data_IF_970372060722
#
_entry.id   IF_970372060722
#
_cell.length_a   1.000
_cell.length_b   1.000
_cell.length_c   1.000
_cell.angle_alpha   90.00
_cell.angle_beta   90.00
_cell.angle_gamma   90.00
#
_symmetry.space_group_name_H-M   'P 1'
#
loop_
_entity.id
_entity.type
_entity.pdbx_description
1 polymer ?
#
# COMPACT_ATOMS: atom_id res chain seq x y z
N UNK A 1 -16.46 -1.67 -0.41
CA UNK A 1 -15.66 -2.73 -0.76
C UNK A 1 -13.97 -2.74 -0.77
N UNK A 2 -13.26 -3.20 -0.60
CA UNK A 2 -11.92 -3.15 -1.08
C UNK A 2 -11.25 -4.65 -0.31
N UNK A 3 -10.41 -4.85 -1.86
CA UNK A 3 -9.62 -6.41 -1.73
C UNK A 3 -8.30 -6.25 -2.46
N UNK A 4 -7.77 -7.46 -2.11
CA UNK A 4 -6.91 -7.56 -3.09
C UNK A 4 -6.16 -9.02 -3.21
N UNK A 5 -5.76 -9.80 -4.74
CA UNK A 5 -5.31 -10.81 -4.71
C UNK A 5 -3.92 -11.05 -4.93
N UNK A 6 -2.99 -11.71 -4.01
CA UNK A 6 -2.00 -11.97 -4.62
C UNK A 6 -1.58 -13.35 -5.52
N UNK A 7 -0.27 -12.99 -6.15
CA UNK A 7 -0.53 -13.75 -7.49
C UNK A 7 0.89 -14.04 -8.04
N UNK A 8 1.52 -15.41 -7.65
CA UNK A 8 2.94 -16.17 -8.09
C UNK A 8 3.02 -15.95 -9.53
N UNK A 9 4.16 -15.24 -10.04
CA UNK A 9 3.93 -15.34 -11.79
C UNK A 9 5.61 -15.57 -11.71
N UNK A 10 5.65 -16.34 -13.39
CA UNK A 10 7.53 -16.27 -13.44
C UNK A 10 8.43 -15.19 -13.80
N UNK A 11 7.73 -13.83 -13.55
CA UNK A 11 8.54 -12.54 -12.72
C UNK A 11 8.80 -11.90 -11.99
N UNK A 12 7.78 -12.89 -10.62
CA UNK A 12 7.79 -12.66 -9.36
C UNK A 12 6.61 -12.25 -8.64
N UNK A 13 6.21 -11.60 -7.71
CA UNK A 13 5.09 -11.37 -6.83
C UNK A 13 4.24 -10.26 -7.70
N UNK A 14 3.04 -10.94 -7.98
CA UNK A 14 1.60 -9.85 -8.56
C UNK A 14 1.01 -9.15 -7.19
N UNK A 15 0.60 -8.21 -7.23
CA UNK A 15 -0.70 -7.94 -6.86
C UNK A 15 -1.93 -7.51 -7.50
N UNK A 16 -3.14 -7.58 -7.39
CA UNK A 16 -4.39 -6.97 -7.55
C UNK A 16 -5.19 -6.31 -6.91
N UNK A 17 -5.04 -5.35 -6.81
CA UNK A 17 -6.04 -4.14 -6.24
C UNK A 17 -6.98 -3.45 -6.77
N UNK A 18 -7.93 -4.02 -5.46
CA UNK A 18 -9.06 -3.17 -5.75
C UNK A 18 -10.16 -2.62 -4.69
N UNK A 19 -11.07 -1.67 -5.24
CA UNK A 19 -11.40 -0.92 -4.13
C UNK A 19 -12.51 0.25 -4.80
N UNK A 20 -13.39 0.58 -4.06
CA UNK A 20 -14.82 1.11 -4.48
C UNK A 20 -14.75 2.61 -4.61
N UNK A 21 -13.50 2.88 -4.20
CA UNK A 21 -12.84 4.58 -4.53
C UNK A 21 -11.63 4.58 -4.44
N UNK A 22 -11.01 5.61 -5.20
CA UNK A 22 -9.28 5.48 -5.19
C UNK A 22 -8.79 5.51 -3.92
N UNK A 23 -9.20 5.92 -2.79
CA UNK A 23 -9.15 5.78 -1.11
C UNK A 23 -9.10 4.16 -0.71
N UNK A 24 -10.04 3.44 -1.10
CA UNK A 24 -10.29 2.07 -0.98
C UNK A 24 -9.16 1.21 -1.62
N UNK A 25 -9.05 1.59 -2.73
CA UNK A 25 -8.06 0.91 -3.73
C UNK A 25 -6.61 1.49 -3.60
N UNK A 26 -6.16 2.44 -2.76
CA UNK A 26 -4.59 2.42 -2.33
C UNK A 26 -4.41 1.61 -0.97
N UNK A 27 -5.58 1.56 0.07
CA UNK A 27 -5.38 1.58 1.19
C UNK A 27 -5.50 -1.11 0.50
N UNK A 28 -6.39 -1.22 0.12
CA UNK A 28 -6.35 -2.70 -0.97
C UNK A 28 -4.90 -3.13 -0.98
N UNK A 29 -4.33 -2.08 -1.57
CA UNK A 29 -2.79 -1.89 -2.21
C UNK A 29 -1.62 -2.26 -1.45
N UNK A 30 -2.10 -1.35 -0.47
CA UNK A 30 -1.14 -1.44 0.96
C UNK A 30 -1.39 -3.06 1.89
N UNK A 31 -2.52 -2.65 2.07
CA UNK A 31 -2.78 -4.57 2.58
C UNK A 31 -1.90 -5.59 1.85
N UNK A 32 -2.44 -5.83 1.04
CA UNK A 32 -1.82 -6.65 -0.38
C UNK A 32 -0.11 -6.25 -0.21
N UNK A 33 0.62 -5.23 -0.34
CA UNK A 33 2.18 -4.64 -0.14
C UNK A 33 2.05 -5.41 1.54
N UNK A 34 2.07 -5.37 2.56
CA UNK A 34 2.20 -5.63 3.49
C UNK A 34 1.68 -7.27 4.03
N UNK A 35 0.63 -7.42 3.07
CA UNK A 35 0.39 -8.99 3.48
C UNK A 35 1.54 -10.11 2.87
N UNK A 36 2.44 -9.83 1.87
CA UNK A 36 3.08 -10.29 0.81
C UNK A 36 4.92 -10.60 1.92
N UNK A 37 4.72 -9.43 3.25
CA UNK A 37 5.58 -9.54 3.78
C UNK A 37 5.93 -10.12 4.80
N UNK A 38 4.57 -11.12 5.36
CA UNK A 38 4.23 -11.95 6.14
C UNK A 38 5.03 -11.26 7.54
N UNK A 39 4.13 -10.35 8.11
CA UNK A 39 4.06 -9.50 9.39
C UNK A 39 4.04 -10.24 10.16
N UNK A 40 4.70 -10.54 11.43
CA UNK A 40 4.45 -11.45 12.85
C UNK A 40 4.50 -9.92 14.12
N UNK A 41 3.41 -9.95 14.44
CA UNK A 41 3.07 -8.95 15.62
C UNK A 41 4.27 -9.38 16.90
N UNK A 42 4.83 -8.32 17.45
CA UNK A 42 5.68 -8.19 18.14
C UNK A 42 4.49 -8.12 19.79
N UNK A 43 5.15 -8.76 20.43
CA UNK A 43 4.47 -9.47 21.63
C UNK A 43 4.97 -8.61 22.39
N UNK A 44 4.10 -6.90 22.83
CA UNK A 44 4.05 -6.02 24.01
C UNK A 44 2.97 -5.08 23.87
N UNK A 45 2.78 -4.64 24.55
CA UNK A 45 1.53 -4.26 24.75
C UNK A 45 1.58 -1.99 23.71
N UNK A 46 3.22 -1.67 24.18
CA UNK A 46 3.70 -0.81 23.24
C UNK A 46 3.33 -0.82 21.68
N UNK A 47 4.07 -2.02 21.83
CA UNK A 47 4.05 -2.78 20.11
C UNK A 47 2.57 -2.65 18.89
N UNK A 48 1.42 -3.04 20.09
CA UNK A 48 -0.02 -3.13 20.00
C UNK A 48 -0.62 -2.04 19.67
N UNK A 49 0.11 -0.66 19.95
CA UNK A 49 -0.66 0.92 19.46
C UNK A 49 -0.35 1.03 18.14
N UNK A 50 -1.28 1.52 17.57
CA UNK A 50 -1.39 2.17 15.84
C UNK A 50 -0.33 3.45 16.35
N UNK A 51 0.26 3.44 15.36
CA UNK A 51 1.24 4.92 14.71
C UNK A 51 0.95 5.37 13.73
N UNK A 52 0.62 6.76 13.84
CA UNK A 52 0.70 7.68 12.78
C UNK A 52 1.93 7.84 12.17
N UNK A 53 2.14 8.02 10.82
CA UNK A 53 3.32 8.90 9.90
C UNK A 53 2.79 10.12 8.96
N UNK A 54 2.56 10.88 8.89
CA UNK A 54 2.04 11.97 7.87
C UNK A 54 2.79 11.94 6.96
N UNK A 55 2.20 12.12 5.79
CA UNK A 55 2.40 12.22 4.11
C UNK A 55 2.17 13.70 3.65
N UNK A 56 2.41 13.92 2.89
CA UNK A 56 2.05 15.15 1.57
C UNK A 56 2.63 14.99 0.50
N UNK A 57 2.19 14.20 -0.62
CA UNK A 57 2.74 13.93 -1.91
C UNK A 57 2.11 14.46 -3.05
N UNK A 58 2.93 14.93 -4.03
CA UNK A 58 2.25 15.11 -5.54
C UNK A 58 2.84 14.21 -6.38
N UNK A 59 1.92 14.34 -7.75
CA UNK A 59 2.27 13.54 -8.77
C UNK A 59 0.88 14.11 -10.22
N UNK A 60 1.91 13.77 -11.25
CA UNK A 60 0.99 14.01 -12.55
C UNK A 60 -0.18 13.26 -12.72
N UNK A 61 -0.49 12.25 -12.15
CA UNK A 61 -1.53 11.20 -11.82
C UNK A 61 -1.84 10.34 -10.76
N UNK A 62 -3.01 9.97 -10.82
CA UNK A 62 -3.00 9.30 -9.32
C UNK A 62 -2.17 7.42 -9.50
N UNK A 63 -1.91 7.23 -10.67
CA UNK A 63 -1.07 5.95 -10.39
C UNK A 63 0.52 6.04 -10.38
N UNK A 64 1.02 7.42 -10.47
CA UNK A 64 2.02 7.84 -10.12
C UNK A 64 2.40 8.05 -8.39
N UNK A 65 0.99 8.88 -8.27
CA UNK A 65 1.00 8.60 -6.68
C UNK A 65 0.53 7.78 -5.84
N UNK A 66 -0.32 6.72 -6.80
CA UNK A 66 -0.02 5.35 -5.81
C UNK A 66 0.81 4.70 -5.53
N UNK A 67 1.82 4.47 -6.39
CA UNK A 67 3.49 4.12 -6.48
C UNK A 67 3.64 4.33 -5.28
N UNK A 68 4.46 6.21 -5.62
CA UNK A 68 4.88 6.92 -4.47
C UNK A 68 4.20 6.50 -3.14
N UNK A 69 3.09 6.42 -3.14
CA UNK A 69 2.66 6.13 -1.32
C UNK A 69 2.86 5.00 -0.79
N UNK A 70 2.71 4.18 -1.43
CA UNK A 70 2.67 2.67 -1.44
C UNK A 70 4.97 2.37 -1.17
N UNK A 71 5.63 2.98 -1.90
CA UNK A 71 7.19 3.22 -2.07
C UNK A 71 7.41 3.52 -0.62
N UNK A 72 6.30 5.06 -0.04
CA UNK A 72 6.61 5.82 0.97
C UNK A 72 6.53 5.04 2.34
N UNK A 73 5.06 3.90 2.28
CA UNK A 73 5.21 3.33 3.46
C UNK A 73 6.33 1.87 3.12
N UNK A 74 6.68 1.44 2.62
CA UNK A 74 7.83 0.25 2.44
C UNK A 74 8.95 0.93 3.22
N UNK A 75 9.43 2.47 2.77
CA UNK A 75 10.84 3.49 3.29
C UNK A 75 10.39 3.33 5.14
N UNK A 76 9.01 3.65 5.35
CA UNK A 76 9.22 4.06 6.52
C UNK A 76 8.69 2.15 7.44
N UNK A 77 8.53 1.55 7.05
CA UNK A 77 8.04 0.09 7.66
C UNK A 77 9.88 -0.20 7.87
N UNK A 78 10.82 -0.09 6.85
CA UNK A 78 12.30 -0.39 7.40
C UNK A 78 12.54 0.56 8.35
N UNK A 79 12.74 1.51 7.93
CA UNK A 79 12.86 2.88 9.08
C UNK A 79 12.26 2.39 10.67
N UNK A 80 11.50 2.20 11.06
CA UNK A 80 10.70 2.15 12.11
C UNK A 80 10.07 1.18 12.73
N UNK A 81 10.59 -0.73 11.71
CA UNK A 81 10.22 -2.13 11.99
C UNK A 81 8.64 -2.01 12.16
N UNK A 82 7.91 -1.30 11.14
CA UNK A 82 6.34 -1.32 11.22
C UNK A 82 5.63 -2.16 10.30
N UNK A 83 4.35 -2.18 10.33
CA UNK A 83 3.53 -2.88 9.30
C UNK A 83 2.29 -2.09 9.30
N UNK A 84 1.62 -1.21 8.29
CA UNK A 84 0.75 -0.69 7.39
C UNK A 84 -0.27 -0.98 7.05
N UNK A 85 -1.68 -1.42 7.65
CA UNK A 85 -2.69 -1.69 7.34
C UNK A 85 -4.01 -0.76 6.95
N UNK A 86 -3.46 0.40 7.04
CA UNK A 86 -4.51 1.51 6.85
C UNK A 86 -3.72 2.30 6.66
N UNK A 87 -4.86 3.41 5.60
CA UNK A 87 -4.61 4.85 5.63
C UNK A 87 -5.39 6.11 6.38
N UNK A 88 -4.76 7.13 7.10
CA UNK A 88 -5.81 7.95 7.06
C UNK A 88 -5.56 9.13 6.55
N UNK A 89 -6.48 9.25 5.31
CA UNK A 89 -6.66 10.38 4.20
C UNK A 89 -7.27 11.74 4.61
N UNK A 90 -6.31 13.10 4.05
CA UNK A 90 -6.87 13.98 5.02
C UNK A 90 -7.41 14.53 3.46
N UNK A 91 -6.94 14.39 2.32
CA UNK A 91 -7.21 14.30 0.73
C UNK A 91 -6.53 13.22 -0.24
N UNK A 92 -7.90 13.18 -1.07
CA UNK A 92 -6.95 12.31 -2.29
C UNK A 92 -7.76 12.73 -3.33
N UNK A 93 -6.90 12.93 -4.06
CA UNK A 93 -6.87 13.58 -5.69
C UNK A 93 -5.92 12.93 -6.50
N UNK A 94 -6.49 13.08 -8.17
CA UNK A 94 -5.53 13.14 -9.37
C UNK A 94 -4.13 13.70 -9.24
N UNK A 95 -4.11 14.52 -7.98
CA UNK A 95 -2.28 14.96 -8.29
C UNK A 95 -1.92 15.55 -7.20
N UNK A 96 -2.72 15.00 -6.07
CA UNK A 96 -2.20 15.35 -4.58
C UNK A 96 -2.81 14.57 -3.48
N UNK A 97 -2.03 13.80 -2.73
CA UNK A 97 -2.61 12.96 -1.45
C UNK A 97 -1.81 13.34 -0.45
N UNK A 98 -2.95 13.81 0.81
CA UNK A 98 -2.23 14.12 2.03
C UNK A 98 -3.18 12.91 3.34
N UNK A 99 -1.98 13.21 4.12
CA UNK A 99 -2.59 11.61 5.63
C UNK A 99 -1.44 11.18 6.58
N UNK A 100 -1.93 10.15 6.48
CA UNK A 100 -1.47 9.54 7.50
C UNK A 100 -0.99 7.96 7.38
N UNK A 101 0.13 7.45 6.69
CA UNK A 101 0.44 5.51 7.26
C UNK A 101 -0.36 5.68 8.79
N UNK A 102 -0.71 4.95 8.90
CA UNK A 102 -0.99 3.82 10.24
C UNK A 102 -1.27 2.44 10.24
N UNK A 103 -0.14 2.10 11.11
CA UNK A 103 0.29 0.86 11.22
C UNK A 103 1.29 0.54 12.69
N UNK A 104 1.72 -0.30 13.03
CA UNK A 104 2.35 -1.26 14.24
C UNK A 104 3.53 -1.61 14.12
N UNK A 105 4.13 -1.85 15.05
CA UNK A 105 5.15 -2.64 15.09
C UNK A 105 5.15 -4.01 14.28
N UNK A 106 5.86 -4.55 13.74
CA UNK A 106 5.88 -5.74 13.03
C UNK A 106 7.23 -6.30 12.72
N UNK A 107 7.31 -7.77 12.74
CA UNK A 107 8.79 -8.59 12.22
C UNK A 107 8.37 -8.54 11.15
N UNK A 108 8.76 -8.30 9.62
CA UNK A 108 8.67 -8.40 8.21
C UNK A 108 9.45 -9.34 8.03
N UNK A 109 9.15 -10.91 7.49
CA UNK A 109 9.86 -12.17 7.87
C UNK A 109 10.71 -12.19 5.99
N UNK A 110 9.94 -11.31 5.01
CA UNK A 110 9.98 -10.71 3.36
C UNK A 110 10.00 -10.07 3.20
N UNK A 111 11.12 -8.94 4.06
CA UNK A 111 11.23 -7.55 3.25
C UNK A 111 11.53 -7.06 2.04
N UNK A 112 10.13 -6.46 1.46
CA UNK A 112 10.45 -5.86 -0.31
C UNK A 112 10.79 -4.96 -0.03
N UNK A 113 11.63 -4.88 -1.42
CA UNK A 113 12.79 -3.88 -1.67
C UNK A 113 12.03 -2.85 -2.49
N UNK A 114 10.98 -3.35 -3.03
CA UNK A 114 10.31 -2.22 -3.68
C UNK A 114 8.71 -2.46 -4.48
N UNK A 115 8.18 -1.87 -4.82
CA UNK A 115 7.07 -2.04 -5.56
C UNK A 115 6.53 -1.22 -6.87
N UNK A 116 6.63 -1.57 -8.52
CA UNK A 116 6.14 -0.59 -9.37
C UNK A 116 4.36 -0.66 -9.11
N UNK A 117 3.35 0.31 -9.91
CA UNK A 117 2.47 0.19 -9.95
C UNK A 117 2.62 -0.34 -11.79
N UNK A 118 2.14 -1.16 -12.01
CA UNK A 118 2.06 -1.81 -13.74
C UNK A 118 1.23 -0.93 -14.32
N UNK A 119 2.55 -0.39 -15.54
CA UNK A 119 1.66 0.84 -16.54
C UNK A 119 0.33 0.64 -17.07
N UNK A 120 -1.19 1.75 -17.11
CA UNK A 120 -2.35 1.83 -17.36
C UNK A 120 -3.02 0.88 -16.34
N UNK A 121 -2.78 0.64 -15.39
CA UNK A 121 -3.30 -0.80 -14.41
C UNK A 121 -4.42 -0.11 -13.85
N UNK A 122 -4.27 1.17 -13.43
CA UNK A 122 -5.02 2.44 -12.30
C UNK A 122 -5.85 2.59 -13.42
N UNK A 123 -7.22 1.84 -13.02
CA UNK A 123 -8.54 2.16 -13.88
C UNK A 123 -9.81 2.23 -13.36
N UNK A 124 -10.78 2.97 -13.47
CA UNK A 124 -12.10 2.40 -13.24
C UNK A 124 -12.81 1.48 -14.25
N UNK A 125 -12.95 0.32 -13.43
CA UNK A 125 -13.85 -0.85 -14.46
C UNK A 125 -15.49 -0.71 -14.71
N UNK A 126 -15.96 -1.19 -14.99
CA UNK A 126 -17.23 -1.66 -16.17
C UNK A 126 -18.18 -1.13 -14.67
N UNK A 127 -17.81 -2.07 -13.29
CA UNK A 127 -18.87 -2.02 -12.66
C UNK A 127 -18.64 -0.53 -11.34
N UNK A 128 -17.72 -0.01 -11.85
CA UNK A 128 -17.60 1.74 -11.24
C UNK A 128 -16.22 0.97 -10.17
N UNK A 129 -15.62 -0.01 -9.92
CA UNK A 129 -14.50 -0.17 -9.06
C UNK A 129 -13.55 -0.01 -9.45
N UNK A 130 -12.78 0.90 -8.71
CA UNK A 130 -10.83 1.08 -9.34
C UNK A 130 -9.85 0.30 -8.85
N UNK A 131 -9.20 -0.53 -10.11
CA UNK A 131 -8.82 -1.75 -10.05
C UNK A 131 -6.88 -0.82 -10.09
N UNK A 132 -5.90 -1.53 -9.97
CA UNK A 132 -4.72 -1.40 -9.98
C UNK A 132 -4.14 -2.65 -10.01
N UNK A 133 -2.78 -2.55 -10.70
CA UNK A 133 -1.81 -4.21 -10.79
C UNK A 133 -0.32 -3.86 -9.88
N UNK A 134 -0.08 -4.37 -8.98
CA UNK A 134 1.65 -3.93 -8.65
C UNK A 134 2.43 -5.04 -8.76
N UNK A 135 3.32 -4.82 -9.12
CA UNK A 135 4.62 -5.88 -9.34
C UNK A 135 5.68 -5.56 -8.28
N UNK A 136 5.75 -6.85 -7.30
CA UNK A 136 6.74 -6.11 -6.44
C UNK A 136 7.88 -6.87 -6.56
N UNK A 137 9.07 -6.03 -5.97
CA UNK A 137 10.39 -6.28 -6.27
C UNK A 137 10.96 -6.97 -5.43
N UNK A 138 11.90 -7.97 -5.14
CA UNK A 138 11.83 -8.47 -4.01
C UNK A 138 13.63 -8.39 -3.52
#
# INVERSE_FOLDING_TARGET
MQRYEINETPAGLRIVAIGSTRAGLAIAALQGLFAVQHPSEVASEEAAQDREHPFALKGANFAELLEKLLQGGLEQAVKNGETYNHFRFDLITDREVKGAWVGRAAELATPVKGVTVAEGSVSKREDGAWGAELVIEE
#
